data_IF_105420359999
#
_entry.id   IF_105420359999
#
_cell.length_a   1.000
_cell.length_b   1.000
_cell.length_c   1.000
_cell.angle_alpha   90.00
_cell.angle_beta   90.00
_cell.angle_gamma   90.00
#
_symmetry.space_group_name_H-M   'P 1'
#
loop_
_entity.id
_entity.type
_entity.pdbx_description
1 polymer ?
#
# COMPACT_ATOMS: atom_id res chain seq x y z
N UNK A 1 38.84 7.46 -5.79
CA UNK A 1 38.28 9.11 -5.63
C UNK A 1 36.76 9.16 -6.26
N UNK A 2 35.63 9.71 -4.71
CA UNK A 2 34.70 10.16 -4.89
C UNK A 2 34.63 11.34 -6.00
N UNK A 3 33.96 11.29 -7.31
CA UNK A 3 33.15 12.44 -8.05
C UNK A 3 33.06 13.34 -7.24
N UNK A 4 33.12 14.92 -7.81
CA UNK A 4 32.77 15.78 -7.32
C UNK A 4 31.14 16.08 -7.65
N UNK A 5 30.39 15.21 -8.84
CA UNK A 5 28.96 14.92 -9.05
C UNK A 5 28.51 13.96 -7.57
N UNK A 6 29.35 13.42 -6.70
CA UNK A 6 28.58 12.43 -5.91
C UNK A 6 28.30 13.04 -4.73
N UNK A 7 28.30 14.30 -4.60
CA UNK A 7 27.93 15.51 -3.85
C UNK A 7 26.16 15.68 -4.15
N UNK A 8 26.10 15.50 -5.27
CA UNK A 8 24.77 15.74 -5.99
C UNK A 8 24.16 14.17 -5.74
N UNK A 9 24.23 13.57 -5.73
CA UNK A 9 23.40 11.71 -5.94
C UNK A 9 22.78 11.89 -4.49
N UNK A 10 21.47 11.34 -4.56
CA UNK A 10 20.50 11.29 -3.73
C UNK A 10 21.19 9.87 -3.04
N UNK A 11 21.33 10.50 -1.32
CA UNK A 11 21.57 9.57 -0.87
C UNK A 11 20.39 8.68 0.04
N UNK A 12 20.51 7.20 0.37
CA UNK A 12 19.60 6.61 1.23
C UNK A 12 19.57 7.57 2.52
N UNK A 13 18.66 7.39 3.13
CA UNK A 13 17.97 8.14 4.76
C UNK A 13 17.64 6.92 5.34
N UNK A 14 17.47 6.18 4.93
CA UNK A 14 17.77 4.91 6.32
C UNK A 14 17.92 3.18 5.24
N UNK A 15 17.69 2.55 5.81
CA UNK A 15 17.69 1.18 5.33
C UNK A 15 16.93 0.02 5.83
N UNK A 16 15.52 -0.89 5.31
CA UNK A 16 14.81 -1.42 5.78
C UNK A 16 14.93 -3.11 5.59
N UNK A 17 14.64 -4.14 6.28
CA UNK A 17 14.22 -5.61 5.86
C UNK A 17 13.10 -5.61 5.81
N UNK A 18 12.75 -6.37 4.63
CA UNK A 18 10.97 -6.48 4.61
C UNK A 18 10.53 -7.63 5.46
N UNK A 19 9.59 -7.25 6.47
CA UNK A 19 8.44 -8.54 6.85
C UNK A 19 8.87 -9.54 6.31
N UNK A 20 8.48 -10.42 5.04
CA UNK A 20 8.67 -11.31 4.15
C UNK A 20 10.27 -11.80 4.40
N UNK A 21 11.18 -10.75 4.36
CA UNK A 21 12.45 -11.53 4.30
C UNK A 21 12.59 -11.49 3.28
N UNK A 22 11.92 -11.25 1.56
CA UNK A 22 12.03 -11.65 0.50
C UNK A 22 12.06 -12.73 -0.11
N UNK A 23 11.20 -13.63 1.10
CA UNK A 23 11.16 -14.99 0.84
C UNK A 23 10.23 -15.44 -0.22
N UNK A 24 9.24 -14.86 -0.85
CA UNK A 24 8.66 -15.24 -2.15
C UNK A 24 8.76 -14.32 -3.77
N UNK A 25 9.73 -13.41 -3.22
CA UNK A 25 10.18 -12.82 -4.49
C UNK A 25 11.40 -13.70 -5.55
N UNK A 26 11.51 -12.89 -6.67
CA UNK A 26 12.76 -13.25 -7.70
C UNK A 26 13.26 -11.99 -8.11
N UNK A 27 14.14 -11.93 -8.84
CA UNK A 27 15.33 -11.36 -9.17
C UNK A 27 14.26 -10.12 -10.03
N UNK A 28 13.28 -10.75 -10.53
CA UNK A 28 12.64 -9.81 -11.34
C UNK A 28 11.54 -8.95 -10.70
N UNK A 29 11.42 -8.80 -9.05
CA UNK A 29 10.97 -8.02 -8.24
C UNK A 29 11.72 -7.11 -7.35
N UNK A 30 12.47 -8.08 -6.85
CA UNK A 30 13.84 -7.08 -5.81
C UNK A 30 14.94 -7.40 -6.38
N UNK A 31 15.88 -6.33 -6.93
CA UNK A 31 16.82 -7.17 -7.04
C UNK A 31 17.80 -7.37 -6.01
N UNK A 32 18.83 -8.55 -6.29
CA UNK A 32 19.55 -9.07 -5.45
C UNK A 32 19.39 -9.75 -4.03
N UNK A 33 18.74 -10.66 -3.91
CA UNK A 33 18.13 -11.56 -2.94
C UNK A 33 19.24 -11.89 -1.59
N UNK A 34 20.51 -11.51 -1.53
CA UNK A 34 21.24 -11.42 -0.80
C UNK A 34 21.56 -10.27 0.17
N UNK A 35 20.78 -9.13 -0.13
CA UNK A 35 20.99 -7.76 0.81
C UNK A 35 19.34 -7.88 1.66
N UNK A 36 19.68 -7.95 2.72
CA UNK A 36 18.82 -8.09 3.88
C UNK A 36 18.88 -6.79 4.01
N UNK A 37 19.02 -5.74 3.53
CA UNK A 37 18.57 -4.20 3.66
C UNK A 37 18.49 -3.51 2.80
N UNK A 38 16.89 -2.73 2.33
CA UNK A 38 16.89 -1.81 1.04
C UNK A 38 17.14 -0.64 1.66
N UNK A 39 17.97 0.11 0.76
CA UNK A 39 18.23 1.22 0.52
C UNK A 39 16.68 2.10 0.32
N UNK A 40 16.43 2.89 1.28
CA UNK A 40 15.26 4.00 1.42
C UNK A 40 15.61 5.45 0.85
N UNK A 41 15.34 5.89 -0.25
CA UNK A 41 15.34 7.59 -0.14
C UNK A 41 13.92 7.83 0.02
N UNK A 42 14.13 9.59 0.10
CA UNK A 42 12.84 10.09 0.54
C UNK A 42 12.25 10.36 -1.04
N UNK A 43 10.94 10.93 -1.27
CA UNK A 43 10.74 11.81 -2.02
C UNK A 43 11.54 12.60 -2.78
N UNK A 44 11.32 12.55 -4.35
CA UNK A 44 11.52 14.52 -4.50
C UNK A 44 10.39 15.01 -5.38
N UNK A 45 10.59 16.16 -5.38
CA UNK A 45 9.10 16.97 -5.70
C UNK A 45 8.65 16.38 -7.00
N UNK A 46 9.30 15.48 -7.89
CA UNK A 46 8.14 14.77 -8.69
C UNK A 46 7.29 13.71 -8.49
N UNK A 47 8.06 13.07 -7.43
CA UNK A 47 7.17 12.04 -6.51
C UNK A 47 6.07 13.10 -5.61
N UNK A 48 6.18 13.85 -5.11
CA UNK A 48 5.24 14.68 -4.34
C UNK A 48 4.10 15.15 -5.00
N UNK A 49 4.36 15.62 -6.33
CA UNK A 49 3.68 15.75 -7.29
C UNK A 49 2.48 14.56 -7.92
N UNK A 50 3.14 13.60 -7.84
CA UNK A 50 2.62 12.35 -8.64
C UNK A 50 1.61 11.98 -7.70
N UNK A 51 1.60 12.01 -6.02
CA UNK A 51 1.04 11.56 -5.54
C UNK A 51 -0.36 12.44 -5.26
N UNK A 52 -0.47 13.55 -5.45
CA UNK A 52 -1.41 14.82 -5.90
C UNK A 52 -2.02 14.72 -6.38
N UNK A 53 -1.92 13.77 -7.64
CA UNK A 53 -2.60 13.16 -8.86
C UNK A 53 -3.38 12.17 -8.51
N UNK A 54 -5.46 12.38 -8.66
CA UNK A 54 -5.80 11.31 -8.22
C UNK A 54 -6.40 10.28 -9.02
N UNK A 55 -5.92 10.45 -10.22
CA UNK A 55 -6.00 9.44 -11.22
C UNK A 55 -4.66 8.33 -10.94
N UNK A 56 -4.21 9.16 -10.80
CA UNK A 56 -2.49 8.04 -11.11
C UNK A 56 -2.96 7.14 -9.70
N UNK A 57 -3.25 8.20 -8.05
CA UNK A 57 -3.51 7.38 -7.35
C UNK A 57 -4.37 6.04 -7.31
N UNK A 58 -5.48 6.30 -8.02
CA UNK A 58 -6.50 5.61 -7.62
C UNK A 58 -6.14 4.05 -8.87
N UNK A 59 -5.39 4.58 -9.80
CA UNK A 59 -4.84 3.70 -10.93
C UNK A 59 -3.97 2.75 -9.81
N UNK A 60 -2.75 3.53 -9.01
CA UNK A 60 -1.94 2.71 -8.12
C UNK A 60 -0.23 3.05 -9.01
N UNK A 61 -0.41 3.71 -10.12
CA UNK A 61 0.11 4.37 -11.06
C UNK A 61 1.37 5.26 -9.96
N UNK A 62 0.98 6.03 -9.35
CA UNK A 62 1.95 6.73 -8.60
C UNK A 62 2.43 6.43 -7.77
N UNK A 63 1.86 5.25 -7.21
CA UNK A 63 2.28 4.42 -5.75
C UNK A 63 3.45 3.49 -6.69
N UNK A 64 3.18 2.80 -7.39
CA UNK A 64 4.37 2.08 -7.99
C UNK A 64 5.05 3.07 -8.10
N UNK A 65 5.36 4.10 -9.56
CA UNK A 65 6.52 4.83 -10.02
C UNK A 65 7.40 5.41 -8.31
N UNK A 66 6.50 6.09 -7.18
CA UNK A 66 6.98 6.36 -5.87
C UNK A 66 8.23 5.25 -5.41
N UNK A 67 7.84 4.31 -5.34
CA UNK A 67 8.43 2.73 -5.36
C UNK A 67 9.74 2.71 -5.52
N UNK A 68 9.54 2.90 -6.97
CA UNK A 68 10.73 2.61 -7.73
C UNK A 68 12.22 3.77 -7.71
N UNK A 69 11.10 5.33 -7.31
CA UNK A 69 12.14 6.23 -7.10
C UNK A 69 12.86 5.81 -6.11
N UNK A 70 12.28 5.64 -4.82
CA UNK A 70 12.58 5.83 -3.53
C UNK A 70 13.13 4.60 -3.32
N UNK A 71 12.75 3.32 -3.76
CA UNK A 71 13.48 1.95 -3.18
C UNK A 71 13.87 1.10 -4.57
N UNK A 72 15.13 1.93 -5.17
CA UNK A 72 15.31 1.65 -6.85
C UNK A 72 15.39 -0.16 -7.06
N UNK A 73 15.85 -0.56 -5.60
CA UNK A 73 16.19 -2.50 -5.72
C UNK A 73 14.78 -3.28 -6.12
N UNK A 74 13.83 -2.50 -5.95
CA UNK A 74 12.38 -2.90 -6.11
C UNK A 74 12.42 -2.40 -8.04
N UNK A 75 12.13 -3.40 -8.53
CA UNK A 75 12.12 -3.49 -10.16
C UNK A 75 10.62 -3.49 -10.52
N UNK A 76 9.48 -4.42 -9.58
CA UNK A 76 8.30 -4.65 -10.33
C UNK A 76 7.40 -4.53 -8.67
N UNK A 77 7.04 -3.01 -8.36
CA UNK A 77 6.34 -2.77 -7.02
C UNK A 77 4.94 -3.56 -7.44
N UNK A 78 4.42 -3.69 -8.67
CA UNK A 78 3.21 -4.37 -8.75
C UNK A 78 2.93 -5.61 -8.44
N UNK A 79 4.31 -6.10 -8.14
CA UNK A 79 4.24 -7.64 -7.56
C UNK A 79 4.53 -7.82 -6.22
N UNK A 80 4.68 -6.83 -5.86
CA UNK A 80 5.24 -6.75 -4.11
C UNK A 80 3.76 -6.91 -3.32
N UNK A 81 3.91 -7.95 -2.20
CA UNK A 81 2.98 -8.27 -1.11
C UNK A 81 2.45 -7.22 -0.72
N UNK A 82 1.23 -7.07 0.05
CA UNK A 82 0.28 -5.76 1.01
C UNK A 82 1.08 -5.63 2.01
N UNK A 83 1.11 -6.02 2.59
CA UNK A 83 1.58 -6.27 3.86
C UNK A 83 3.58 -5.35 3.77
N UNK A 84 4.20 -5.89 3.19
CA UNK A 84 5.72 -5.23 2.35
C UNK A 84 5.47 -4.24 2.11
N UNK A 85 4.49 -4.21 1.15
CA UNK A 85 4.34 -2.51 -0.02
C UNK A 85 4.29 -1.67 1.57
N UNK A 86 2.89 -1.83 2.69
CA UNK A 86 2.75 -0.60 3.47
C UNK A 86 3.89 -0.32 4.41
N UNK A 87 4.69 -1.42 4.16
CA UNK A 87 5.98 -1.35 5.44
C UNK A 87 7.18 -0.71 4.37
N UNK A 88 7.23 -0.60 3.12
CA UNK A 88 8.11 0.12 2.20
C UNK A 88 7.56 1.69 2.01
N UNK A 89 6.07 1.68 2.20
CA UNK A 89 5.01 3.14 2.14
C UNK A 89 5.36 4.36 3.14
N UNK A 90 5.64 3.15 4.65
CA UNK A 90 6.01 3.74 5.85
C UNK A 90 7.33 4.31 5.16
N UNK A 91 8.05 3.95 5.40
CA UNK A 91 9.89 3.60 4.94
C UNK A 91 9.88 4.97 4.47
N UNK A 92 9.31 4.91 3.09
CA UNK A 92 9.60 6.35 2.53
C UNK A 92 9.13 7.53 2.76
N UNK A 93 7.69 7.32 3.47
CA UNK A 93 6.77 8.73 4.48
C UNK A 93 8.03 9.03 5.55
N UNK A 94 9.14 7.97 6.33
CA UNK A 94 9.96 7.91 7.50
C UNK A 94 10.86 9.22 6.36
N UNK A 95 11.75 8.28 5.44
CA UNK A 95 12.93 8.82 5.03
C UNK A 95 12.19 9.90 4.13
N UNK A 96 11.25 10.54 3.69
CA UNK A 96 11.16 12.04 2.98
C UNK A 96 10.64 13.17 4.41
N UNK A 97 9.70 12.76 5.35
CA UNK A 97 9.42 13.86 6.45
C UNK A 97 9.73 13.53 7.74
N UNK A 98 10.72 12.67 7.83
CA UNK A 98 11.04 12.07 9.56
C UNK A 98 10.32 11.04 10.14
N UNK A 99 10.30 10.87 11.37
CA UNK A 99 9.96 9.96 11.74
C UNK A 99 8.27 10.65 12.25
N UNK A 100 8.00 11.66 13.10
CA UNK A 100 6.33 11.99 13.40
C UNK A 100 5.59 12.29 12.31
N UNK A 101 4.57 11.80 13.02
CA UNK A 101 3.37 12.34 12.10
C UNK A 101 2.53 12.83 12.83
N UNK A 102 1.92 13.83 12.30
CA UNK A 102 0.83 15.01 13.29
C UNK A 102 -0.42 13.80 12.36
N UNK A 103 -1.82 13.43 13.90
CA UNK A 103 -2.66 12.89 13.10
C UNK A 103 -3.62 13.90 14.28
N UNK A 104 -4.89 13.93 13.35
CA UNK A 104 -6.04 14.79 14.18
C UNK A 104 -6.77 13.92 14.16
N UNK A 105 -7.82 13.73 15.24
CA UNK A 105 -9.17 13.34 15.36
C UNK A 105 -9.97 13.90 15.72
N UNK A 106 -11.14 13.53 15.66
CA UNK A 106 -12.66 14.06 16.22
C UNK A 106 -13.01 13.09 17.11
N UNK A 107 -13.31 13.38 18.51
CA UNK A 107 -13.74 12.11 19.50
C UNK A 107 -15.11 11.89 19.22
N UNK A 108 -15.50 10.76 18.91
CA UNK A 108 -17.21 10.24 18.64
C UNK A 108 -18.00 10.66 20.08
N UNK A 109 -17.95 10.71 21.21
CA UNK A 109 -18.79 11.28 21.80
C UNK A 109 -18.92 12.43 22.12
N UNK A 110 -17.72 13.37 22.20
CA UNK A 110 -18.17 15.01 22.49
C UNK A 110 -17.20 16.18 21.67
N UNK A 111 -17.40 15.36 19.98
CA UNK A 111 -16.73 16.06 18.74
C UNK A 111 -15.41 16.65 19.42
N UNK A 112 -14.99 16.48 20.40
CA UNK A 112 -13.54 17.16 20.44
C UNK A 112 -12.31 16.71 19.90
N UNK A 113 -12.02 17.66 18.88
CA UNK A 113 -10.20 17.35 18.37
C UNK A 113 -9.49 16.96 19.38
N UNK A 114 -8.75 15.78 19.09
CA UNK A 114 -7.50 15.59 19.67
C UNK A 114 -6.59 15.24 18.64
N UNK A 115 -5.23 15.95 18.68
CA UNK A 115 -3.83 16.20 18.31
C UNK A 115 -3.11 15.40 18.99
N UNK A 116 -2.47 14.29 18.45
CA UNK A 116 -1.72 13.21 18.58
C UNK A 116 -0.27 12.78 17.46
N UNK A 117 0.70 12.87 17.74
CA UNK A 117 1.91 12.47 17.42
C UNK A 117 2.12 11.08 17.33
N UNK A 118 2.14 10.48 15.94
CA UNK A 118 2.49 9.18 16.13
C UNK A 118 4.22 8.83 15.27
N UNK A 119 4.70 8.03 16.29
CA UNK A 119 6.12 7.55 16.17
C UNK A 119 6.27 6.57 15.00
N UNK A 120 6.80 7.30 13.70
CA UNK A 120 6.65 5.66 12.54
C UNK A 120 7.80 5.08 12.68
N UNK A 121 8.42 4.99 13.51
CA UNK A 121 10.00 3.83 13.99
C UNK A 121 8.96 2.74 14.77
N UNK A 122 7.97 3.21 15.82
CA UNK A 122 7.57 2.43 16.73
C UNK A 122 6.32 1.24 15.76
N UNK A 123 5.73 1.98 14.83
CA UNK A 123 4.78 1.21 13.80
C UNK A 123 5.54 0.35 13.19
N UNK A 124 6.56 0.65 12.46
CA UNK A 124 7.99 -0.17 12.00
C UNK A 124 8.33 -1.61 12.86
N UNK A 125 8.72 -1.30 14.10
CA UNK A 125 8.63 -2.14 15.25
C UNK A 125 8.13 -3.34 15.21
N UNK A 126 6.49 -2.80 15.44
CA UNK A 126 5.49 -3.12 15.26
C UNK A 126 5.36 -4.57 14.11
N UNK A 127 5.36 -3.98 13.38
CA UNK A 127 4.92 -4.84 12.02
C UNK A 127 6.25 -5.40 11.76
N UNK A 128 7.61 -5.70 12.39
CA UNK A 128 8.78 -6.78 12.18
C UNK A 128 8.68 -7.43 13.10
N UNK A 129 8.20 -6.90 14.59
CA UNK A 129 7.53 -7.93 15.34
C UNK A 129 6.64 -9.14 15.00
N UNK A 130 5.55 -8.79 14.20
CA UNK A 130 4.66 -9.29 13.78
C UNK A 130 4.97 -10.86 13.03
N UNK A 131 4.69 -12.21 13.46
CA UNK A 131 5.11 -13.60 12.66
C UNK A 131 3.41 -13.50 11.27
N UNK A 132 4.37 -13.64 10.16
CA UNK A 132 3.32 -13.57 9.41
C UNK A 132 2.94 -15.68 9.30
N UNK A 133 1.63 -15.87 9.41
CA UNK A 133 1.26 -17.42 9.68
C UNK A 133 0.61 -17.59 8.13
N UNK A 134 1.88 -18.49 7.51
CA UNK A 134 1.38 -18.94 5.76
C UNK A 134 0.83 -19.87 5.71
N UNK A 135 0.24 -21.03 6.82
CA UNK A 135 -0.78 -21.45 7.17
C UNK A 135 -1.86 -21.62 7.81
N UNK A 136 -2.56 -21.99 7.76
CA UNK A 136 -3.98 -22.36 8.60
C UNK A 136 -4.32 -23.70 8.67
N UNK A 137 -4.68 -24.54 10.27
CA UNK A 137 -4.79 -25.86 9.96
C UNK A 137 -6.16 -26.05 10.41
N UNK A 138 -7.31 -26.43 10.37
CA UNK A 138 -8.48 -26.47 10.28
C UNK A 138 -8.77 -27.69 10.52
N UNK A 139 -9.16 -28.64 10.83
CA UNK A 139 -9.73 -29.93 11.65
C UNK A 139 -8.38 -30.64 11.02
N UNK A 140 -8.27 -31.70 9.85
CA UNK A 140 -7.63 -32.32 9.02
C UNK A 140 -7.21 -31.49 7.70
N UNK A 141 -7.47 -30.29 7.60
CA UNK A 141 -6.71 -29.90 6.30
C UNK A 141 -5.86 -28.59 6.80
N UNK A 142 -4.75 -28.43 6.22
CA UNK A 142 -3.79 -27.29 5.53
C UNK A 142 -4.38 -26.48 4.59
N UNK A 143 -4.60 -25.06 5.41
CA UNK A 143 -4.77 -24.30 3.45
C UNK A 143 -3.09 -23.43 4.04
N UNK A 144 -2.98 -22.96 3.03
CA UNK A 144 -1.70 -22.21 2.96
C UNK A 144 -1.94 -21.14 2.50
N UNK A 145 -1.76 -19.73 2.60
CA UNK A 145 -2.39 -18.49 2.88
C UNK A 145 -1.45 -17.97 1.95
N UNK A 146 -1.55 -17.14 0.78
CA UNK A 146 -1.35 -16.84 0.01
C UNK A 146 -1.44 -14.81 0.27
N UNK A 147 -0.76 -14.09 0.57
CA UNK A 147 -0.90 -12.94 0.40
C UNK A 147 -1.26 -12.03 -0.97
N UNK A 148 -2.28 -11.04 -0.86
CA UNK A 148 -2.04 -10.60 -2.28
C UNK A 148 -1.02 -9.84 -2.70
N UNK A 149 -0.60 -9.69 -4.18
CA UNK A 149 0.14 -8.53 -4.59
C UNK A 149 -0.62 -7.17 -4.76
N UNK A 150 0.13 -6.31 -4.90
CA UNK A 150 -0.41 -4.66 -5.17
C UNK A 150 -1.02 -4.84 -5.77
N UNK A 151 -0.91 -5.34 -7.14
CA UNK A 151 -1.75 -5.00 -8.60
C UNK A 151 -3.16 -5.92 -8.52
N UNK A 152 -3.04 -7.09 -7.40
CA UNK A 152 -4.28 -8.21 -7.42
C UNK A 152 -5.51 -7.16 -6.74
N UNK A 153 -5.13 -6.50 -5.33
CA UNK A 153 -5.60 -5.54 -4.47
C UNK A 153 -5.81 -4.06 -5.45
N UNK A 154 -5.19 -3.69 -6.08
CA UNK A 154 -5.27 -2.05 -7.00
C UNK A 154 -6.47 -2.99 -7.80
N UNK A 155 -6.66 -3.94 -8.37
CA UNK A 155 -7.55 -4.32 -9.78
C UNK A 155 -8.69 -4.58 -8.77
N UNK A 156 -8.70 -5.04 -7.52
CA UNK A 156 -10.01 -5.86 -6.74
C UNK A 156 -10.90 -4.38 -6.60
N UNK A 157 -10.33 -3.58 -5.84
CA UNK A 157 -10.11 -1.98 -5.09
C UNK A 157 -11.14 -1.11 -6.09
N UNK A 158 -10.69 -1.39 -7.52
CA UNK A 158 -10.91 -0.33 -8.92
C UNK A 158 -12.37 -0.97 -9.26
N UNK A 159 -12.49 -2.49 -9.29
CA UNK A 159 -13.85 -3.23 -9.53
C UNK A 159 -14.94 -2.83 -8.55
N UNK A 160 -14.59 -3.03 -7.19
CA UNK A 160 -15.44 -2.41 -6.19
C UNK A 160 -15.80 -1.35 -6.37
N UNK A 161 -14.92 -0.05 -6.36
CA UNK A 161 -15.42 1.16 -6.65
C UNK A 161 -16.55 1.15 -7.75
N UNK A 162 -15.88 0.35 -9.29
CA UNK A 162 -16.91 0.56 -9.93
C UNK A 162 -18.25 0.13 -10.16
N UNK A 163 -18.24 -0.68 -9.17
CA UNK A 163 -19.74 -1.74 -8.78
C UNK A 163 -20.67 -0.52 -7.55
N UNK A 164 -19.70 -0.16 -6.74
CA UNK A 164 -20.27 0.92 -6.25
C UNK A 164 -20.82 1.78 -6.44
N UNK A 165 -19.98 2.69 -7.58
CA UNK A 165 -20.65 3.89 -8.43
C UNK A 165 -21.84 3.31 -9.40
N UNK A 166 -21.78 1.92 -9.60
CA UNK A 166 -23.50 1.85 -10.54
C UNK A 166 -24.33 1.30 -9.71
N UNK A 167 -23.90 0.77 -8.53
CA UNK A 167 -25.22 1.42 -7.46
C UNK A 167 -25.81 2.44 -6.84
N UNK A 168 -24.79 3.23 -6.60
CA UNK A 168 -25.24 4.20 -6.70
C UNK A 168 -26.29 4.77 -7.25
N UNK A 169 -25.82 4.85 -8.59
CA UNK A 169 -26.37 5.66 -10.00
C UNK A 169 -27.82 4.77 -9.77
N UNK A 170 -27.54 3.53 -9.20
CA UNK A 170 -29.31 2.70 -9.40
C UNK A 170 -30.02 2.95 -8.93
N UNK A 171 -29.98 3.75 -7.38
CA UNK A 171 -30.42 3.80 -5.88
C UNK A 171 -30.89 5.45 -6.34
N UNK A 172 -30.12 6.31 -7.17
CA UNK A 172 -30.90 7.80 -7.43
C UNK A 172 -31.80 7.66 -8.53
N UNK A 173 -31.71 6.50 -9.49
CA UNK A 173 -32.92 6.61 -10.11
C UNK A 173 -33.73 5.45 -9.71
N UNK A 174 -34.20 5.02 -8.80
CA UNK A 174 -34.86 4.10 -8.15
C UNK A 174 -36.39 4.35 -7.78
N UNK A 175 -36.27 6.21 -7.18
CA UNK A 175 -37.29 6.73 -6.75
C UNK A 175 -37.99 6.93 -7.64
N UNK A 176 -38.33 6.11 -8.93
CA UNK A 176 -38.95 6.06 -10.33
C UNK A 176 -39.68 4.92 -10.71
N UNK A 177 -38.88 3.67 -10.67
CA UNK A 177 -39.29 2.42 -11.80
C UNK A 177 -38.99 1.14 -10.39
N UNK A 178 -39.75 0.41 -10.34
CA UNK A 178 -39.75 -1.22 -9.39
C UNK A 178 -39.45 -1.95 -10.95
N UNK A 179 -38.58 -1.94 -12.02
CA UNK A 179 -38.12 -2.94 -12.31
C UNK A 179 -36.87 -3.55 -12.38
N UNK A 180 -36.09 -2.37 -11.61
CA UNK A 180 -34.42 -2.45 -11.22
C UNK A 180 -33.65 -3.60 -10.10
N UNK A 181 -34.79 -4.25 -9.68
CA UNK A 181 -34.56 -4.71 -8.26
C UNK A 181 -33.38 -6.04 -8.77
N UNK A 182 -33.81 -7.03 -9.83
CA UNK A 182 -32.49 -7.90 -10.24
C UNK A 182 -31.00 -7.38 -10.74
N UNK A 183 -31.32 -6.48 -11.53
CA UNK A 183 -29.67 -6.18 -11.61
C UNK A 183 -28.93 -5.38 -10.52
N UNK A 184 -29.47 -4.66 -9.27
CA UNK A 184 -29.04 -4.50 -8.15
C UNK A 184 -28.82 -5.75 -7.05
N UNK A 185 -29.43 -7.03 -7.12
CA UNK A 185 -29.28 -8.09 -6.14
C UNK A 185 -27.87 -8.49 -7.02
N UNK A 186 -27.87 -8.69 -8.27
CA UNK A 186 -26.83 -9.00 -9.55
C UNK A 186 -24.87 -8.65 -8.81
N UNK A 187 -25.73 -7.03 -8.99
CA UNK A 187 -24.34 -6.42 -8.51
C UNK A 187 -23.60 -6.55 -7.14
N UNK A 188 -24.91 -6.25 -6.16
CA UNK A 188 -24.40 -6.93 -4.68
C UNK A 188 -23.86 -8.47 -4.50
N UNK A 189 -24.32 -9.26 -5.38
CA UNK A 189 -23.25 -10.69 -5.68
C UNK A 189 -21.95 -10.44 -5.91
N UNK A 190 -21.79 -9.66 -7.12
CA UNK A 190 -20.90 -9.67 -7.36
C UNK A 190 -19.52 -8.41 -6.94
N UNK A 191 -20.07 -7.89 -5.27
CA UNK A 191 -19.16 -7.00 -4.70
C UNK A 191 -18.94 -8.02 -3.60
N UNK A 192 -19.89 -9.45 -3.44
CA UNK A 192 -19.49 -10.19 -2.33
C UNK A 192 -18.83 -11.44 -2.21
N UNK A 193 -18.29 -11.68 -3.83
CA UNK A 193 -17.47 -12.48 -4.50
C UNK A 193 -15.85 -11.97 -4.48
#
# INVERSE_FOLDING_TARGET
MSSFLDQYKRQPKLFIDLPSKGASYDESVIQDQQYTQLPVFGMNTMDEIMIKTPDALFSGEATAEIIKSCVPMVKDPWKIMGFDLDYILLAIRMATYGDKMPVSSNCPMCDTQNDNEVMLTKMLEKIDSAQLETSVKIKELTFKLQPLTYKRTTDISQKHFTLQKQLATIEVADDKETDKQPHREKLLRAMGD
#
